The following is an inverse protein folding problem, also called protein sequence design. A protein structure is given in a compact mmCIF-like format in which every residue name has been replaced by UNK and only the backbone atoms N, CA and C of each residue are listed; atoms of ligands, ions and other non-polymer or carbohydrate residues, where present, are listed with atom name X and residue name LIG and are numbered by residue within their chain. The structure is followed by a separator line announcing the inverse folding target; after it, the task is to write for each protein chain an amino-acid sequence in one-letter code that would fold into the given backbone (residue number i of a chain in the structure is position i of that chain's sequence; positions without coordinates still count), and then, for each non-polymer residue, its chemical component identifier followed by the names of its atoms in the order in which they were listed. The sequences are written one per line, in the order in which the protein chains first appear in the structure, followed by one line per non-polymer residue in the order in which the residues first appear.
data_IF_535262878453
#
_entry.id   IF_535262878453
#
_cell.length_a   1.000
_cell.length_b   1.000
_cell.length_c   1.000
_cell.angle_alpha   90.00
_cell.angle_beta   90.00
_cell.angle_gamma   90.00
#
_symmetry.space_group_name_H-M   'P 1'
#
loop_
_entity.id
_entity.type
_entity.pdbx_description
1 polymer ?
#
# COMPACT_ATOMS: atom_id res chain seq x y z
N UNK A 1 4.30 -9.23 12.91
CA UNK A 1 3.83 -7.64 12.47
C UNK A 1 2.13 -7.81 13.50
N UNK A 2 1.48 -6.89 13.72
CA UNK A 2 -0.07 -6.95 14.42
C UNK A 2 -0.74 -7.78 13.57
N UNK A 3 -1.91 -8.64 14.03
CA UNK A 3 -3.07 -8.96 13.45
C UNK A 3 -3.58 -8.19 12.43
N UNK A 4 -4.31 -7.04 13.13
CA UNK A 4 -5.04 -6.03 12.31
C UNK A 4 -4.19 -5.03 11.39
N UNK A 5 -2.82 -4.69 11.18
CA UNK A 5 -1.81 -4.84 10.09
C UNK A 5 -1.85 -5.72 9.15
N UNK A 6 -1.46 -6.98 9.75
CA UNK A 6 -1.82 -8.45 9.07
C UNK A 6 -3.05 -8.42 7.98
N UNK A 7 -3.99 -7.54 8.34
CA UNK A 7 -5.36 -7.93 7.80
C UNK A 7 -5.52 -6.48 6.98
N UNK A 8 -5.29 -5.78 7.22
CA UNK A 8 -4.75 -4.47 6.30
C UNK A 8 -4.09 -4.82 5.23
N UNK A 9 -2.70 -5.37 5.01
CA UNK A 9 -2.02 -5.67 4.08
C UNK A 9 -2.43 -5.99 3.02
N UNK A 10 -2.96 -7.62 3.79
CA UNK A 10 -3.85 -8.34 2.72
C UNK A 10 -5.08 -7.28 1.34
N UNK A 11 -5.83 -6.53 2.45
CA UNK A 11 -6.66 -5.81 2.30
C UNK A 11 -5.88 -4.43 1.12
N UNK A 12 -4.68 -4.37 1.79
CA UNK A 12 -4.15 -3.45 0.61
C UNK A 12 -4.05 -3.93 -0.55
N UNK A 13 -2.89 -4.89 -0.35
CA UNK A 13 -2.53 -5.95 -1.96
C UNK A 13 -4.08 -6.51 -2.40
N UNK A 14 -4.96 -6.33 -2.06
CA UNK A 14 -5.91 -6.98 -2.79
C UNK A 14 -6.95 -5.46 -3.51
N UNK A 15 -6.74 -4.37 -3.11
CA UNK A 15 -7.15 -3.21 -3.31
C UNK A 15 -6.36 -2.78 -4.67
N UNK A 16 -4.86 -2.78 -4.50
CA UNK A 16 -3.81 -2.76 -5.70
C UNK A 16 -3.97 -3.92 -6.78
N UNK A 17 -4.36 -5.27 -6.77
CA UNK A 17 -4.77 -6.08 -7.79
C UNK A 17 -5.71 -5.82 -8.44
N UNK A 18 -6.98 -5.28 -8.00
CA UNK A 18 -8.23 -4.99 -8.15
C UNK A 18 -7.84 -3.70 -9.28
N UNK A 19 -7.12 -2.37 -8.72
CA UNK A 19 -6.94 -1.21 -10.07
C UNK A 19 -5.61 -1.93 -10.75
N UNK A 20 -5.08 -2.45 -10.79
CA UNK A 20 -4.27 -3.22 -11.95
C UNK A 20 -5.20 -4.28 -12.59
N UNK A 21 -6.03 -4.89 -12.24
CA UNK A 21 -6.95 -5.62 -13.08
C UNK A 21 -7.79 -4.78 -13.80
N UNK A 22 -8.46 -3.77 -13.58
CA UNK A 22 -8.63 -2.59 -13.85
C UNK A 22 -8.38 -1.69 -15.29
N UNK A 23 -6.97 -1.48 -15.61
CA UNK A 23 -6.11 -1.53 -16.10
C UNK A 23 -5.89 -2.31 -16.97
N UNK A 24 -6.41 -3.55 -17.01
CA UNK A 24 -6.15 -4.52 -18.25
C UNK A 24 -6.86 -4.61 -18.83
N UNK A 25 -7.09 -4.58 -20.61
CA UNK A 25 -7.73 -4.44 -21.49
C UNK A 25 -8.40 -5.97 -21.78
N UNK A 26 -8.19 -6.87 -21.34
CA UNK A 26 -8.17 -8.34 -21.57
C UNK A 26 -8.41 -9.32 -20.23
N UNK A 27 -9.69 -9.85 -19.98
CA UNK A 27 -9.41 -10.62 -18.49
C UNK A 27 -8.12 -11.85 -19.37
N UNK A 28 -7.60 -11.90 -18.05
CA UNK A 28 -5.96 -12.54 -18.07
C UNK A 28 -6.31 -13.73 -17.07
N UNK A 29 -5.46 -15.26 -17.21
CA UNK A 29 -5.89 -16.07 -16.48
C UNK A 29 -4.81 -16.46 -15.71
N UNK A 30 -4.20 -15.14 -14.92
CA UNK A 30 -3.38 -14.93 -13.85
C UNK A 30 -4.04 -15.20 -12.33
N UNK A 31 -2.88 -15.12 -11.98
CA UNK A 31 -3.85 -15.54 -10.15
C UNK A 31 -4.05 -13.29 -9.60
N UNK A 32 -2.86 -12.93 -10.48
CA UNK A 32 -2.78 -11.50 -10.24
C UNK A 32 -2.44 -10.63 -11.14
N UNK A 33 -2.58 -9.31 -11.48
CA UNK A 33 -2.80 -8.66 -12.45
C UNK A 33 -1.29 -7.31 -11.95
N UNK A 34 -0.67 -7.62 -10.62
CA UNK A 34 0.17 -7.16 -10.31
C UNK A 34 1.59 -7.00 -11.10
N UNK A 35 2.03 -8.15 -11.53
CA UNK A 35 3.13 -8.33 -11.86
C UNK A 35 3.41 -7.87 -13.71
N UNK A 36 2.16 -8.02 -14.00
CA UNK A 36 1.92 -7.32 -15.51
C UNK A 36 1.69 -6.03 -15.27
N UNK A 37 1.64 -5.02 -14.78
CA UNK A 37 1.11 -3.70 -14.62
C UNK A 37 2.31 -3.02 -13.80
N UNK A 38 3.14 -3.10 -12.78
CA UNK A 38 3.66 -2.73 -11.89
C UNK A 38 5.21 -3.38 -12.30
N UNK A 39 5.43 -4.46 -13.00
CA UNK A 39 6.49 -4.96 -12.96
C UNK A 39 7.28 -5.93 -11.79
N UNK A 40 6.87 -6.26 -11.24
CA UNK A 40 7.31 -6.53 -9.70
C UNK A 40 6.34 -8.15 -9.54
N UNK A 41 6.94 -8.92 -9.00
CA UNK A 41 6.54 -10.15 -8.37
C UNK A 41 5.33 -9.99 -7.12
N UNK A 42 4.49 -10.99 -7.67
CA UNK A 42 3.49 -10.65 -6.17
C UNK A 42 4.01 -10.96 -4.76
N UNK A 43 5.04 -11.73 -4.56
CA UNK A 43 5.72 -12.26 -3.41
C UNK A 43 6.49 -10.74 -3.05
N UNK A 44 6.98 -10.02 -4.06
CA UNK A 44 7.54 -8.59 -3.56
C UNK A 44 6.90 -7.34 -3.29
N UNK A 45 5.53 -7.40 -4.03
CA UNK A 45 4.58 -6.75 -4.22
C UNK A 45 4.17 -6.99 -2.25
N UNK A 46 3.49 -7.73 -1.84
CA UNK A 46 3.00 -8.12 -0.74
C UNK A 46 4.81 -7.68 0.78
N UNK A 47 5.77 -8.35 0.24
CA UNK A 47 6.60 -7.54 1.26
C UNK A 47 6.85 -6.35 1.38
N UNK A 48 6.83 -5.42 0.51
CA UNK A 48 6.61 -3.92 0.10
C UNK A 48 5.56 -3.50 1.30
N UNK A 49 4.29 -3.82 0.72
CA UNK A 49 2.96 -3.54 1.64
C UNK A 49 3.23 -3.87 3.03
N UNK A 50 3.52 -5.24 2.74
CA UNK A 50 4.00 -5.03 4.79
C UNK A 50 4.65 -4.82 5.31
N UNK A 51 6.22 -4.03 4.43
CA UNK A 51 7.27 -3.36 5.29
C UNK A 51 6.45 -1.62 5.61
N UNK A 52 5.76 -1.45 4.45
CA UNK A 52 5.43 -0.08 4.74
C UNK A 52 4.30 0.09 5.98
N UNK A 53 3.40 -0.80 6.29
CA UNK A 53 2.87 -1.30 7.52
C UNK A 53 3.09 -1.16 8.39
N UNK A 54 4.43 -2.31 8.48
CA UNK A 54 5.00 -2.20 10.08
C UNK A 54 5.34 -1.08 10.19
N UNK A 55 6.25 -0.34 9.58
CA UNK A 55 6.96 1.33 9.49
C UNK A 55 5.61 2.32 9.74
N UNK A 56 4.55 2.15 9.86
CA UNK A 56 3.36 3.00 9.79
C UNK A 56 3.20 3.02 11.73
N UNK A 57 2.78 4.02 12.02
CA UNK A 57 2.43 3.99 13.14
C UNK A 57 1.07 2.97 13.96
N UNK A 58 1.42 2.42 15.08
CA UNK A 58 0.35 1.24 15.20
C UNK A 58 -1.15 1.92 15.77
N UNK A 59 -1.16 3.10 16.29
CA UNK A 59 -2.16 3.78 16.37
C UNK A 59 -3.39 3.90 15.68
N UNK A 60 -2.74 3.99 14.56
CA UNK A 60 -3.46 4.42 13.02
C UNK A 60 -4.48 3.39 12.95
N UNK A 61 -3.88 2.23 13.55
CA UNK A 61 -4.84 0.82 12.77
C UNK A 61 -5.34 0.33 14.66
N UNK A 62 -5.22 0.44 15.41
CA UNK A 62 -6.10 0.51 16.67
C UNK A 62 -7.14 1.41 17.59
N UNK A 63 -6.38 2.58 17.43
CA UNK A 63 -7.65 3.75 17.58
C UNK A 63 -8.41 4.13 16.85
N UNK A 64 -8.35 4.22 15.23
CA UNK A 64 -9.20 4.43 14.52
C UNK A 64 -10.72 3.26 14.70
N UNK A 65 -11.89 4.19 14.37
CA UNK A 65 -12.98 3.25 14.06
C UNK A 65 -12.94 2.74 12.76
N UNK A 66 -13.59 1.71 12.40
CA UNK A 66 -13.49 0.86 11.34
C UNK A 66 -13.43 1.55 10.17
N UNK A 67 -14.68 2.31 10.11
CA UNK A 67 -14.76 2.59 8.90
C UNK A 67 -13.54 3.70 8.13
N UNK A 68 -13.51 4.45 9.29
CA UNK A 68 -11.69 5.47 9.17
C UNK A 68 -10.59 4.25 8.58
N UNK A 69 -10.78 3.51 8.99
CA UNK A 69 -9.35 2.33 8.42
C UNK A 69 -9.50 1.48 7.45
N UNK A 70 -11.00 1.76 6.82
CA UNK A 70 -11.21 0.83 5.81
C UNK A 70 -10.85 2.16 4.66
N UNK A 71 -10.90 3.89 4.88
CA UNK A 71 -10.50 4.70 4.00
C UNK A 71 -9.54 4.73 3.61
N UNK A 72 -8.36 4.66 5.16
CA UNK A 72 -7.05 4.75 5.05
C UNK A 72 -6.42 3.34 4.29
N UNK A 73 -6.85 2.74 4.59
CA UNK A 73 -6.29 1.41 3.91
C UNK A 73 -6.64 1.47 2.27
N UNK A 74 -7.55 1.94 1.58
CA UNK A 74 -8.03 2.45 0.57
C UNK A 74 -7.11 3.37 0.06
N UNK A 75 -6.49 4.78 0.92
CA UNK A 75 -5.74 5.69 0.59
C UNK A 75 -4.34 5.15 0.40
N UNK A 76 -3.90 4.42 1.49
CA UNK A 76 -2.32 3.61 1.36
C UNK A 76 -2.70 3.02 0.06
N UNK A 77 -3.46 2.39 -0.22
CA UNK A 77 -3.53 1.33 -1.72
C UNK A 77 -3.53 2.36 -3.19
N UNK A 78 -3.69 3.58 -3.00
CA UNK A 78 -3.62 4.69 -3.93
C UNK A 78 -2.10 4.85 -3.85
N UNK A 79 -2.20 5.00 -2.86
CA UNK A 79 -0.39 5.87 -2.78
C UNK A 79 0.61 4.74 -2.80
N UNK A 80 0.65 3.37 -2.87
CA UNK A 80 1.76 2.22 -3.22
C UNK A 80 1.29 2.29 -4.35
N UNK A 81 0.05 2.09 -5.33
CA UNK A 81 0.31 2.18 -6.65
C UNK A 81 1.35 3.39 -7.19
N UNK A 82 0.78 4.63 -6.79
CA UNK A 82 1.72 5.61 -7.36
C UNK A 82 2.69 5.70 -6.84
N UNK A 83 3.37 5.29 -5.96
CA UNK A 83 4.71 4.71 -5.56
C UNK A 83 5.38 3.78 -6.27
N UNK A 84 4.92 2.40 -6.87
CA UNK A 84 5.47 1.25 -7.25
C UNK A 84 5.17 2.00 -8.75
N UNK A 85 4.41 2.49 -9.13
CA UNK A 85 4.37 2.62 -10.78
C UNK A 85 5.51 3.82 -11.24
N UNK A 86 6.29 4.68 -10.41
CA UNK A 86 7.44 5.19 -10.56
C UNK A 86 8.55 5.08 -10.36
N UNK A 87 8.78 4.02 -9.39
CA UNK A 87 9.79 3.64 -8.71
C UNK A 87 9.93 1.99 -8.80
N UNK A 88 12.08 2.11 -9.66
CA UNK A 88 12.08 0.96 -9.65
C UNK A 88 12.71 0.07 -8.37
N UNK A 89 12.11 -1.36 -8.13
CA UNK A 89 12.34 -1.95 -5.91
C UNK A 89 13.69 -2.48 -6.58
N UNK A 90 14.94 -2.43 -8.20
CA UNK A 90 16.08 -3.24 -8.47
C UNK A 90 16.91 -1.68 -8.12
N UNK A 91 16.92 -0.46 -8.26
CA UNK A 91 17.43 1.00 -7.94
C UNK A 91 18.06 1.04 -6.73
N UNK A 92 19.49 1.55 -6.28
CA UNK A 92 20.15 1.32 -5.84
C UNK A 92 19.68 2.77 -4.23
N UNK A 93 18.73 3.46 -5.25
CA UNK A 93 18.15 4.80 -3.66
C UNK A 93 17.06 4.16 -3.45
N UNK A 94 16.17 2.93 -4.41
CA UNK A 94 14.74 2.66 -3.70
C UNK A 94 14.76 2.29 -1.94
N UNK A 95 15.35 2.00 -1.32
CA UNK A 95 15.52 1.95 0.33
C UNK A 95 15.59 3.02 0.93
N UNK A 96 15.75 4.15 0.54
CA UNK A 96 15.85 5.45 0.33
C UNK A 96 14.28 6.02 0.21
N UNK A 97 14.52 6.12 -1.10
CA UNK A 97 12.86 6.60 -1.65
C UNK A 97 11.72 6.02 -0.57
N UNK A 98 11.85 4.43 -0.65
CA UNK A 98 10.62 4.10 0.50
C UNK A 98 10.91 4.58 2.00
N UNK A 99 11.65 4.83 2.44
CA UNK A 99 11.83 5.80 3.84
C UNK A 99 10.83 7.19 3.58
N UNK A 100 11.47 7.45 2.20
CA UNK A 100 10.81 8.76 1.98
C UNK A 100 9.29 8.81 2.16
N UNK A 101 9.18 8.36 1.28
CA UNK A 101 7.65 7.73 1.00
C UNK A 101 6.55 7.69 2.43
N UNK A 102 7.11 6.86 3.27
CA UNK A 102 6.57 6.09 4.05
C UNK A 102 6.68 7.32 5.34
N UNK A 103 7.72 8.23 5.41
CA UNK A 103 7.25 9.43 5.89
C UNK A 103 6.46 10.33 5.59
N UNK A 104 6.41 10.98 4.59
CA UNK A 104 5.22 11.05 3.49
C UNK A 104 3.69 10.36 4.02
N UNK A 105 3.88 9.47 3.73
CA UNK A 105 2.78 9.09 3.94
C UNK A 105 1.82 8.48 5.67
N UNK A 106 2.80 9.24 6.39
CA UNK A 106 2.27 8.79 7.97
C UNK A 106 1.93 10.50 8.11
N UNK A 107 2.72 11.34 7.56
CA UNK A 107 2.57 13.14 7.57
C UNK A 107 0.78 13.18 6.62
N UNK A 108 0.56 12.51 5.48
CA UNK A 108 -0.85 12.81 5.15
C UNK A 108 -1.78 11.60 5.43
N UNK A 109 -1.98 10.91 6.36
CA UNK A 109 -2.66 10.16 7.35
C UNK A 109 -2.81 11.02 8.31
N UNK A 110 -1.83 11.27 8.93
CA UNK A 110 -1.73 12.63 10.32
C UNK A 110 -3.06 13.59 10.16
N UNK A 111 -2.86 14.02 8.63
CA UNK A 111 -3.31 15.19 8.03
C UNK A 111 -4.70 15.31 7.78
N UNK A 112 -4.72 14.07 7.47
CA UNK A 112 -6.36 13.71 6.90
C UNK A 112 -7.54 12.93 7.80
N UNK A 113 -6.93 12.03 8.54
CA UNK A 113 -7.71 11.60 10.06
C UNK A 113 -7.43 12.15 11.23
N UNK A 114 -6.43 12.32 11.23
CA UNK A 114 -6.30 12.92 12.89
C UNK A 114 -6.23 14.33 13.22
N UNK A 115 -5.68 15.34 11.94
CA UNK A 115 -5.98 16.52 12.51
C UNK A 115 -7.62 17.06 13.13
N UNK A 116 -7.14 17.63 14.13
CA UNK A 116 -8.32 18.38 14.90
C UNK A 116 -9.08 19.47 14.04
N UNK A 117 -10.47 19.74 13.14
CA UNK A 117 -10.93 20.47 13.31
C UNK A 117 -12.01 20.60 14.89
#
# INVERSE_FOLDING_TARGET
MHPRKEQSAKEIYRIVDQYCEANLHSKYSSSSAIPLVLGISDTDAQKLIHKILIALPDCFFYLAKPERVNEMVSFIAQQYLLFQAQENINDELFPSLLINFVNNLVEEIMLRYYSYT
#
